data_IF_037723388930
#
_entry.id   IF_037723388930
#
_cell.length_a   1.000
_cell.length_b   1.000
_cell.length_c   1.000
_cell.angle_alpha   90.00
_cell.angle_beta   90.00
_cell.angle_gamma   90.00
#
_symmetry.space_group_name_H-M   'P 1'
#
loop_
_entity.id
_entity.type
_entity.pdbx_description
1 polymer ?
#
# COMPACT_ATOMS: atom_id res chain seq x y z
N UNK A 1 19.34 -34.12 -5.87
CA UNK A 1 18.36 -32.62 -6.65
C UNK A 1 17.05 -33.45 -6.70
N UNK A 2 15.92 -32.82 -6.48
CA UNK A 2 14.77 -33.57 -5.69
C UNK A 2 13.86 -33.30 -7.51
N UNK A 3 13.16 -34.75 -7.31
CA UNK A 3 12.31 -34.89 -8.76
C UNK A 3 11.59 -33.81 -8.98
N UNK A 4 10.82 -32.74 -8.38
CA UNK A 4 10.74 -31.91 -8.54
C UNK A 4 11.38 -30.60 -9.23
N UNK A 5 12.31 -30.78 -8.77
CA UNK A 5 13.45 -29.74 -9.32
C UNK A 5 14.32 -30.22 -10.78
N UNK A 6 13.91 -31.28 -11.35
CA UNK A 6 14.06 -31.52 -12.56
C UNK A 6 12.94 -31.10 -13.66
N UNK A 7 12.04 -31.80 -13.24
CA UNK A 7 10.38 -31.25 -13.42
C UNK A 7 10.55 -29.89 -13.97
N UNK A 8 10.95 -28.75 -12.51
CA UNK A 8 10.74 -27.50 -12.89
C UNK A 8 11.99 -27.19 -13.99
N UNK A 9 12.87 -27.47 -13.83
CA UNK A 9 14.18 -27.52 -14.80
C UNK A 9 13.23 -27.41 -16.33
N UNK A 10 13.41 -28.80 -16.83
CA UNK A 10 13.00 -29.02 -18.21
C UNK A 10 11.69 -28.51 -18.23
N UNK A 11 10.97 -27.60 -17.70
CA UNK A 11 9.55 -26.76 -18.53
C UNK A 11 10.06 -25.31 -17.95
N UNK A 12 11.46 -25.13 -17.77
CA UNK A 12 11.81 -23.76 -17.51
C UNK A 12 13.12 -23.67 -18.93
N UNK A 13 13.59 -25.30 -19.33
CA UNK A 13 14.49 -25.47 -20.30
C UNK A 13 12.98 -25.17 -21.94
N UNK A 14 11.89 -25.55 -21.66
CA UNK A 14 11.59 -25.23 -23.17
C UNK A 14 10.77 -23.82 -22.91
N UNK A 15 10.58 -23.07 -21.95
CA UNK A 15 10.09 -21.81 -22.11
C UNK A 15 11.27 -21.21 -22.47
N UNK A 16 12.25 -21.19 -22.20
CA UNK A 16 13.72 -20.45 -22.91
C UNK A 16 14.11 -21.15 -24.44
N UNK A 17 13.64 -22.07 -24.97
CA UNK A 17 13.88 -22.93 -26.03
C UNK A 17 12.25 -22.16 -26.76
N UNK A 18 11.82 -22.29 -26.21
CA UNK A 18 10.16 -21.61 -27.27
C UNK A 18 10.48 -19.98 -27.25
N UNK A 19 10.74 -19.05 -26.45
CA UNK A 19 11.31 -17.73 -26.67
C UNK A 19 12.19 -17.53 -27.78
N UNK A 20 13.76 -18.52 -28.04
CA UNK A 20 14.15 -18.50 -28.90
C UNK A 20 14.19 -19.05 -30.32
N UNK A 21 12.75 -19.63 -30.41
CA UNK A 21 12.54 -20.00 -31.61
C UNK A 21 11.15 -18.92 -31.98
N UNK A 22 11.12 -17.68 -31.26
CA UNK A 22 10.06 -17.03 -32.25
C UNK A 22 8.99 -16.78 -31.55
N UNK A 23 9.01 -17.65 -30.56
CA UNK A 23 6.90 -17.90 -29.66
C UNK A 23 6.56 -16.48 -29.68
N UNK A 24 7.32 -15.64 -29.50
CA UNK A 24 6.44 -13.84 -28.95
C UNK A 24 6.33 -13.40 -30.17
N UNK A 25 6.74 -13.25 -31.19
CA UNK A 25 6.35 -13.38 -33.12
C UNK A 25 5.72 -13.39 -33.55
N UNK A 26 4.78 -15.42 -33.24
CA UNK A 26 3.63 -15.25 -33.46
C UNK A 26 2.89 -15.03 -32.58
N UNK A 27 2.77 -15.07 -30.94
CA UNK A 27 1.84 -14.34 -30.45
C UNK A 27 1.42 -12.89 -31.14
N UNK A 28 2.21 -12.01 -31.60
CA UNK A 28 2.38 -10.72 -31.67
C UNK A 28 0.87 -10.70 -32.86
N UNK A 29 1.70 -11.82 -33.89
CA UNK A 29 0.83 -11.45 -35.06
C UNK A 29 -0.87 -12.34 -34.62
N UNK A 30 -0.65 -12.80 -33.94
CA UNK A 30 -2.41 -13.54 -33.36
C UNK A 30 -3.32 -12.48 -32.51
N UNK A 31 -2.35 -11.86 -32.46
CA UNK A 31 -2.93 -10.39 -31.31
C UNK A 31 -3.12 -9.38 -31.86
N UNK A 32 -2.96 -9.18 -33.14
CA UNK A 32 -2.78 -7.98 -34.29
C UNK A 32 -4.49 -8.03 -34.29
N UNK A 33 -4.70 -6.43 -34.42
CA UNK A 33 -5.74 -6.13 -34.89
C UNK A 33 -6.06 -6.97 -36.63
N UNK A 34 -7.60 -6.66 -36.36
CA UNK A 34 -7.77 -7.85 -37.69
C UNK A 34 -8.15 -6.28 -39.08
N UNK A 35 -8.43 -7.02 -40.17
CA UNK A 35 -8.27 -6.02 -41.10
C UNK A 35 -8.99 -4.86 -40.63
N UNK A 36 -10.62 -4.92 -40.43
CA UNK A 36 -11.40 -3.95 -40.22
C UNK A 36 -10.91 -3.15 -38.50
N UNK A 37 -9.89 -3.41 -38.33
CA UNK A 37 -9.49 -2.88 -36.97
C UNK A 37 -9.98 -3.33 -35.55
N UNK A 38 -10.85 -4.33 -35.92
CA UNK A 38 -11.78 -5.54 -34.38
C UNK A 38 -10.16 -6.24 -33.50
N UNK A 39 -10.97 -6.34 -32.75
CA UNK A 39 -9.90 -7.62 -31.69
C UNK A 39 -10.20 -8.71 -32.20
N UNK A 40 -8.99 -9.68 -32.21
CA UNK A 40 -9.23 -11.41 -32.36
C UNK A 40 -9.96 -11.82 -30.88
N UNK A 41 -10.44 -12.81 -31.15
CA UNK A 41 -11.22 -13.36 -30.58
C UNK A 41 -11.03 -13.63 -29.32
N UNK A 42 -11.90 -13.24 -28.00
CA UNK A 42 -11.87 -13.05 -26.53
C UNK A 42 -10.81 -14.12 -25.91
N UNK A 43 -11.31 -15.22 -26.31
CA UNK A 43 -10.63 -16.83 -25.42
C UNK A 43 -9.34 -16.57 -26.03
N UNK A 44 -8.44 -16.28 -27.17
CA UNK A 44 -7.19 -16.08 -27.69
C UNK A 44 -6.39 -14.75 -26.98
N UNK A 45 -7.07 -13.94 -26.85
CA UNK A 45 -6.31 -12.84 -25.94
C UNK A 45 -6.42 -12.96 -24.68
N UNK A 46 -7.42 -14.20 -23.96
CA UNK A 46 -7.52 -13.79 -22.64
C UNK A 46 -6.26 -15.02 -22.71
N UNK A 47 -6.27 -16.05 -23.33
CA UNK A 47 -5.15 -17.61 -22.74
C UNK A 47 -3.90 -17.00 -23.18
N UNK A 48 -3.59 -16.13 -24.23
CA UNK A 48 -2.33 -15.06 -24.80
C UNK A 48 -1.63 -14.83 -23.44
N UNK A 49 -3.03 -13.60 -22.76
CA UNK A 49 -2.26 -13.12 -21.85
C UNK A 49 -1.71 -13.80 -20.57
N UNK A 50 -2.81 -14.97 -20.03
CA UNK A 50 -2.68 -15.85 -18.83
C UNK A 50 -0.63 -16.67 -19.34
N UNK A 51 -0.68 -17.04 -20.57
CA UNK A 51 0.41 -17.81 -21.14
C UNK A 51 1.63 -16.56 -20.79
N UNK A 52 1.28 -15.31 -21.26
CA UNK A 52 2.33 -14.11 -21.20
C UNK A 52 2.79 -14.22 -19.43
N UNK A 53 1.89 -14.49 -18.77
CA UNK A 53 2.18 -14.32 -17.27
C UNK A 53 2.90 -14.92 -16.84
N UNK A 54 3.48 -16.24 -17.65
CA UNK A 54 3.73 -17.68 -17.08
C UNK A 54 5.11 -17.91 -17.51
N UNK A 55 5.90 -16.65 -18.40
CA UNK A 55 6.75 -16.55 -18.79
C UNK A 55 7.75 -16.28 -18.12
N UNK A 56 9.08 -16.79 -18.18
CA UNK A 56 10.42 -15.72 -17.22
C UNK A 56 10.31 -14.67 -17.58
N UNK A 57 11.14 -13.70 -16.99
CA UNK A 57 11.51 -12.57 -17.11
C UNK A 57 11.88 -12.18 -18.89
N UNK A 58 10.86 -11.83 -19.07
CA UNK A 58 11.69 -11.36 -21.35
C UNK A 58 12.26 -10.53 -21.60
N UNK A 59 13.39 -10.47 -21.91
CA UNK A 59 14.23 -9.80 -21.54
C UNK A 59 14.13 -8.76 -22.95
N UNK A 60 14.92 -7.66 -22.71
CA UNK A 60 14.61 -6.21 -23.59
C UNK A 60 14.97 -6.26 -24.92
N UNK A 61 15.43 -7.13 -25.61
CA UNK A 61 15.25 -7.21 -27.11
C UNK A 61 14.96 -8.09 -28.06
N UNK A 62 14.18 -9.15 -26.77
CA UNK A 62 12.93 -10.43 -27.16
C UNK A 62 12.11 -9.77 -27.48
N UNK A 63 11.68 -8.46 -26.11
CA UNK A 63 10.33 -7.74 -26.19
C UNK A 63 10.17 -6.65 -27.18
N UNK A 64 11.54 -5.91 -27.53
CA UNK A 64 11.93 -5.00 -28.74
C UNK A 64 11.43 -5.97 -30.12
N UNK A 65 12.33 -6.76 -30.63
CA UNK A 65 11.93 -7.74 -31.79
C UNK A 65 10.88 -8.16 -32.14
N UNK A 66 10.37 -8.93 -31.43
CA UNK A 66 9.06 -9.56 -31.51
C UNK A 66 7.43 -8.41 -31.45
N UNK A 67 7.70 -7.39 -30.50
CA UNK A 67 6.90 -6.22 -31.28
C UNK A 67 5.78 -6.63 -30.02
N UNK A 68 5.79 -7.85 -29.00
CA UNK A 68 4.51 -8.63 -27.88
C UNK A 68 4.19 -6.80 -27.08
N UNK A 69 4.98 -6.20 -27.09
CA UNK A 69 4.63 -5.11 -25.94
C UNK A 69 3.83 -4.18 -26.51
N UNK A 70 3.83 -4.18 -27.77
CA UNK A 70 3.28 -3.47 -28.47
C UNK A 70 2.03 -3.26 -28.40
N UNK A 71 1.89 -4.92 -29.04
CA UNK A 71 0.58 -6.10 -29.50
C UNK A 71 -0.45 -5.81 -27.44
N UNK A 72 0.03 -6.20 -26.57
CA UNK A 72 -0.31 -5.55 -25.33
C UNK A 72 -0.46 -4.50 -25.20
N UNK A 73 0.15 -3.59 -24.97
CA UNK A 73 -0.32 -2.01 -25.12
C UNK A 73 -1.82 -1.49 -26.11
N UNK A 74 -1.73 -2.65 -27.55
CA UNK A 74 -2.87 -2.04 -28.23
C UNK A 74 -4.33 -2.67 -27.26
N UNK A 75 -4.25 -3.90 -27.04
CA UNK A 75 -5.00 -4.62 -26.12
C UNK A 75 -5.74 -3.75 -25.07
N UNK A 76 -4.58 -3.18 -24.57
CA UNK A 76 -4.89 -2.46 -22.91
C UNK A 76 -5.64 -0.99 -23.35
N UNK A 77 -5.46 -0.63 -24.39
CA UNK A 77 -5.97 1.15 -24.87
C UNK A 77 -7.29 0.88 -25.37
N UNK A 78 -7.75 -0.68 -26.01
CA UNK A 78 -8.69 -0.66 -26.89
C UNK A 78 -10.07 -0.70 -25.72
N UNK A 79 -10.97 0.20 -26.37
CA UNK A 79 -11.81 0.32 -25.98
C UNK A 79 -12.96 -0.71 -25.86
N UNK A 80 -13.07 -1.83 -26.28
CA UNK A 80 -14.02 -3.13 -26.39
C UNK A 80 -13.22 -4.17 -25.59
N UNK A 81 -11.81 -4.08 -24.86
CA UNK A 81 -11.32 -4.89 -23.88
C UNK A 81 -11.90 -5.12 -22.71
N UNK A 82 -11.81 -6.47 -22.37
CA UNK A 82 -12.53 -6.79 -20.92
C UNK A 82 -11.83 -6.13 -19.79
N UNK A 83 -12.13 -5.88 -19.27
CA UNK A 83 -11.63 -5.14 -17.75
C UNK A 83 -10.53 -5.99 -17.34
N UNK A 84 -10.95 -7.41 -17.33
CA UNK A 84 -9.93 -8.59 -16.40
C UNK A 84 -8.35 -8.21 -17.45
N UNK A 85 -8.54 -8.52 -18.87
CA UNK A 85 -7.84 -8.16 -19.87
C UNK A 85 -6.97 -7.10 -19.42
N UNK A 86 -7.65 -5.93 -19.86
CA UNK A 86 -7.01 -4.77 -19.07
C UNK A 86 -6.30 -4.38 -18.31
N UNK A 87 -6.34 -5.40 -17.05
CA UNK A 87 -5.86 -5.64 -15.61
C UNK A 87 -4.60 -6.46 -15.88
N UNK A 88 -4.57 -7.78 -16.61
CA UNK A 88 -3.60 -8.74 -16.78
C UNK A 88 -2.33 -7.76 -18.00
N UNK A 89 -2.67 -7.19 -18.83
CA UNK A 89 -2.42 -6.09 -20.15
C UNK A 89 -1.42 -5.50 -19.14
N UNK A 90 -1.66 -4.84 -18.27
CA UNK A 90 -1.20 -3.24 -17.03
C UNK A 90 -0.45 -3.94 -16.63
N UNK A 91 -0.24 -5.43 -16.07
CA UNK A 91 0.49 -5.84 -15.25
C UNK A 91 1.58 -6.16 -16.00
N UNK A 92 1.78 -6.51 -16.95
CA UNK A 92 2.61 -7.00 -18.03
C UNK A 92 3.76 -5.96 -18.50
N UNK A 93 2.61 -5.08 -18.75
CA UNK A 93 3.41 -3.94 -19.46
C UNK A 93 4.28 -2.90 -17.87
N UNK A 94 3.92 -2.91 -17.14
CA UNK A 94 4.54 -2.85 -15.55
C UNK A 94 5.98 -3.57 -15.49
N UNK A 95 5.33 -4.86 -15.40
CA UNK A 95 6.93 -5.97 -15.83
C UNK A 95 7.80 -5.80 -16.47
N UNK A 96 7.59 -5.59 -17.26
CA UNK A 96 8.28 -5.46 -18.69
C UNK A 96 8.91 -4.32 -18.90
N UNK A 97 8.35 -2.67 -18.42
CA UNK A 97 8.86 -1.80 -18.51
C UNK A 97 9.50 -1.47 -17.32
N UNK A 98 9.52 -1.78 -16.33
CA UNK A 98 10.31 -1.84 -15.31
C UNK A 98 12.18 -1.89 -15.26
N UNK A 99 13.08 -2.73 -16.08
CA UNK A 99 13.94 -2.92 -16.14
C UNK A 99 14.06 -1.44 -17.01
N UNK A 100 13.40 -1.18 -18.19
CA UNK A 100 13.75 -0.41 -19.05
C UNK A 100 13.95 1.27 -18.33
N UNK A 101 13.44 1.55 -17.58
CA UNK A 101 13.41 2.89 -17.41
C UNK A 101 14.08 2.62 -15.39
N UNK A 102 14.38 1.57 -15.29
CA UNK A 102 15.19 2.08 -14.14
C UNK A 102 14.59 1.94 -13.21
N UNK A 103 13.26 2.07 -12.95
CA UNK A 103 11.69 2.00 -11.79
C UNK A 103 12.39 0.87 -10.56
N UNK A 104 13.02 1.33 -9.94
CA UNK A 104 13.11 0.18 -8.65
C UNK A 104 12.27 0.02 -7.75
N UNK A 105 11.66 -1.09 -7.87
CA UNK A 105 10.88 -2.47 -7.33
C UNK A 105 10.79 -2.24 -5.64
N UNK A 106 11.51 -1.49 -4.83
CA UNK A 106 11.46 -1.45 -3.55
C UNK A 106 10.97 -0.43 -2.88
N UNK A 107 9.64 -0.60 -3.27
CA UNK A 107 8.72 0.45 -1.65
C UNK A 107 8.92 -0.27 -0.42
N UNK A 108 9.32 -1.81 -0.32
CA UNK A 108 9.03 -2.87 0.56
C UNK A 108 10.14 -2.68 1.66
N UNK A 109 11.54 -2.48 0.56
CA UNK A 109 12.62 -2.38 1.74
C UNK A 109 13.55 -1.13 2.32
N UNK A 110 12.69 -0.15 1.92
CA UNK A 110 13.51 0.66 2.19
C UNK A 110 13.55 0.96 4.18
N UNK A 111 14.70 0.87 4.52
CA UNK A 111 14.92 0.62 6.18
C UNK A 111 13.91 1.80 6.41
N UNK A 112 13.77 2.28 8.08
CA UNK A 112 13.06 3.18 8.27
C UNK A 112 14.52 4.68 8.47
N UNK A 113 15.66 4.13 8.33
CA UNK A 113 16.84 4.49 8.40
C UNK A 113 17.34 5.12 6.90
N UNK A 114 16.73 4.11 5.94
CA UNK A 114 17.46 4.59 4.31
C UNK A 114 15.95 5.64 4.01
N UNK A 115 14.74 5.62 4.50
CA UNK A 115 13.68 6.87 4.65
C UNK A 115 14.02 8.21 5.13
N UNK A 116 14.34 8.08 6.05
CA UNK A 116 15.46 8.92 7.25
C UNK A 116 15.75 9.48 6.47
N UNK A 117 17.17 9.61 5.73
CA UNK A 117 18.42 9.55 5.28
C UNK A 117 17.59 10.62 4.18
N UNK A 118 16.25 10.03 2.92
CA UNK A 118 15.96 10.91 2.51
C UNK A 118 14.88 11.84 2.73
N UNK A 119 14.33 11.67 3.78
CA UNK A 119 13.51 12.98 4.49
C UNK A 119 14.83 13.95 4.60
N UNK A 120 16.01 13.65 5.09
CA UNK A 120 16.95 14.32 5.21
C UNK A 120 17.69 15.44 3.95
N UNK A 121 17.77 14.13 3.11
CA UNK A 121 18.35 14.92 2.04
C UNK A 121 17.34 16.20 1.34
N UNK A 122 16.35 15.79 1.02
CA UNK A 122 15.20 16.29 0.66
C UNK A 122 15.13 17.35 0.97
N UNK A 123 15.37 17.69 2.49
CA UNK A 123 15.61 19.10 3.31
C UNK A 123 15.98 20.37 1.90
N UNK A 124 14.82 20.80 2.38
CA UNK A 124 15.23 22.26 1.35
C UNK A 124 16.91 22.61 2.20
N UNK A 125 18.24 22.63 1.24
CA UNK A 125 19.18 23.62 1.88
C UNK A 125 18.71 25.28 1.68
N UNK A 126 18.21 25.72 3.11
CA UNK A 126 17.71 27.01 3.06
C UNK A 126 18.93 27.98 2.64
N UNK A 127 18.75 28.36 1.28
CA UNK A 127 20.04 29.49 1.12
C UNK A 127 20.54 30.48 2.20
N UNK A 128 21.42 30.41 2.65
CA UNK A 128 21.70 31.11 3.79
C UNK A 128 21.62 32.70 3.46
N UNK A 129 20.12 33.23 3.49
CA UNK A 129 19.73 34.65 3.52
C UNK A 129 19.86 34.83 4.98
N UNK A 130 21.31 35.79 4.85
CA UNK A 130 21.64 36.59 5.46
C UNK A 130 21.50 36.51 6.94
N UNK A 131 21.91 36.60 8.12
CA UNK A 131 22.83 38.32 8.22
C UNK A 131 21.87 39.51 7.90
N UNK A 132 21.84 39.97 9.34
CA UNK A 132 21.49 41.54 9.30
C UNK A 132 19.52 41.04 9.48
N UNK A 133 19.05 40.96 10.46
CA UNK A 133 17.67 41.18 10.63
C UNK A 133 17.21 40.37 12.04
N UNK A 134 17.33 41.69 12.76
CA UNK A 134 16.91 42.10 14.20
C UNK A 134 15.64 40.89 14.87
N UNK A 135 15.81 39.68 15.43
CA UNK A 135 14.83 39.35 16.71
C UNK A 135 15.59 38.99 17.35
N UNK A 136 15.81 38.68 18.93
CA UNK A 136 16.94 38.05 19.74
C UNK A 136 16.06 36.80 19.85
N UNK A 137 17.25 35.70 19.00
CA UNK A 137 16.56 34.02 19.23
C UNK A 137 16.29 34.42 20.84
N UNK A 138 14.90 33.83 21.45
CA UNK A 138 14.27 33.32 22.50
C UNK A 138 15.27 31.91 22.56
N UNK A 139 16.37 31.84 22.97
CA UNK A 139 16.41 30.26 23.58
C UNK A 139 15.78 29.34 24.25
N UNK A 140 14.72 28.50 23.30
CA UNK A 140 13.83 27.59 24.29
C UNK A 140 14.41 27.19 25.70
N UNK A 141 15.70 26.82 26.03
CA UNK A 141 16.23 26.16 27.32
C UNK A 141 16.05 27.65 28.10
N UNK A 142 16.29 28.92 27.60
CA UNK A 142 15.97 30.02 29.11
C UNK A 142 14.83 30.09 29.29
N UNK A 143 13.80 30.39 28.26
CA UNK A 143 12.69 30.28 28.19
C UNK A 143 11.54 29.10 29.70
N UNK A 144 11.95 27.69 29.11
CA UNK A 144 12.14 27.00 30.32
C UNK A 144 12.77 27.31 31.54
N UNK A 145 13.41 27.88 31.57
CA UNK A 145 14.71 27.88 33.01
C UNK A 145 14.03 29.31 33.32
N UNK A 146 12.98 30.31 33.14
CA UNK A 146 12.55 31.38 33.39
C UNK A 146 12.96 32.10 33.24
N UNK A 147 14.31 32.37 32.97
CA UNK A 147 14.72 33.95 32.62
C UNK A 147 14.65 34.92 32.11
N UNK A 148 13.79 34.38 30.53
CA UNK A 148 13.24 35.66 29.62
C UNK A 148 11.49 35.40 30.00
N UNK A 149 11.18 36.51 31.10
CA UNK A 149 10.38 37.30 31.36
C UNK A 149 9.52 38.00 30.25
N UNK A 150 7.94 37.67 29.96
CA UNK A 150 7.93 38.69 29.04
C UNK A 150 7.17 39.83 29.55
N UNK A 151 7.87 41.12 28.99
CA UNK A 151 7.94 42.07 28.98
C UNK A 151 6.11 42.59 29.13
N UNK A 152 6.86 43.40 30.78
CA UNK A 152 4.65 43.95 31.33
C UNK A 152 4.41 45.19 30.94
N UNK A 153 3.12 45.30 30.90
CA UNK A 153 2.66 46.71 30.44
C UNK A 153 3.33 47.66 30.87
N UNK A 154 3.62 48.63 29.91
CA UNK A 154 4.73 49.64 30.81
C UNK A 154 5.95 49.81 30.40
N UNK A 155 6.48 48.81 30.62
CA UNK A 155 7.97 48.75 30.31
C UNK A 155 8.70 48.84 28.67
N UNK A 156 9.63 49.30 28.68
CA UNK A 156 10.21 49.74 27.44
C UNK A 156 10.29 48.25 26.65
N UNK A 157 9.59 48.66 24.97
CA UNK A 157 9.59 47.58 24.41
C UNK A 157 7.78 46.89 24.67
N UNK A 158 7.46 47.39 25.02
CA UNK A 158 5.74 46.55 25.58
C UNK A 158 5.00 47.35 24.33
N UNK A 159 4.32 46.46 23.50
CA UNK A 159 3.40 46.49 22.46
C UNK A 159 2.47 46.37 22.58
N UNK A 160 1.21 46.93 22.88
CA UNK A 160 -0.23 46.77 23.45
C UNK A 160 -1.11 46.20 22.24
N UNK A 161 -0.25 46.25 21.04
CA UNK A 161 -0.73 45.54 20.13
C UNK A 161 -0.66 44.02 19.78
N UNK A 162 -1.24 42.59 20.21
CA UNK A 162 -1.10 41.61 19.62
C UNK A 162 -0.26 41.86 18.24
N UNK A 163 1.35 40.84 18.89
CA UNK A 163 2.06 39.94 17.61
C UNK A 163 1.85 39.09 16.69
N UNK A 164 1.62 39.34 15.79
CA UNK A 164 1.55 38.03 14.84
C UNK A 164 2.61 37.14 14.90
N UNK A 165 2.48 35.51 15.69
CA UNK A 165 3.31 34.59 15.77
C UNK A 165 4.09 34.49 14.24
N UNK A 166 5.17 34.43 14.18
CA UNK A 166 5.76 34.47 13.35
C UNK A 166 5.36 32.63 13.07
N UNK A 167 5.65 32.55 11.74
CA UNK A 167 5.27 31.02 10.74
C UNK A 167 6.76 30.34 11.69
N UNK A 168 6.68 29.30 12.51
CA UNK A 168 7.76 28.37 13.00
C UNK A 168 7.94 27.50 11.70
N UNK A 169 9.63 28.02 11.96
CA UNK A 169 10.74 27.44 10.43
C UNK A 169 10.81 25.52 10.76
N UNK A 170 10.47 25.06 11.99
CA UNK A 170 10.80 23.53 12.50
C UNK A 170 10.17 22.76 11.61
N UNK A 171 11.21 21.94 10.44
CA UNK A 171 10.32 21.04 9.39
C UNK A 171 10.00 19.70 10.22
N UNK A 172 9.24 19.36 10.37
CA UNK A 172 8.40 17.58 10.96
C UNK A 172 9.58 17.07 10.23
N UNK A 173 10.51 16.40 10.72
CA UNK A 173 11.85 15.38 10.15
C UNK A 173 11.09 14.35 10.84
N UNK A 174 10.91 14.29 11.94
CA UNK A 174 10.19 13.00 13.16
C UNK A 174 9.42 12.52 12.86
N UNK A 175 9.08 11.59 12.30
CA UNK A 175 7.74 10.85 11.91
C UNK A 175 7.33 10.36 13.34
N UNK A 176 6.27 10.92 13.88
CA UNK A 176 5.80 10.07 15.13
C UNK A 176 5.28 8.57 15.10
N UNK A 177 5.99 8.01 16.29
CA UNK A 177 5.90 6.71 16.52
C UNK A 177 4.26 6.64 16.90
N UNK A 178 3.49 5.53 15.74
CA UNK A 178 2.98 5.05 16.40
C UNK A 178 2.30 4.54 17.61
N UNK A 179 0.95 4.97 18.28
CA UNK A 179 1.16 4.75 19.54
C UNK A 179 0.71 3.08 20.22
N UNK A 180 0.90 2.06 18.92
CA UNK A 180 1.05 0.45 19.44
C UNK A 180 2.21 0.20 18.83
N UNK A 181 2.63 -0.60 19.83
CA UNK A 181 3.51 -1.46 19.70
C UNK A 181 3.78 -2.75 19.11
N UNK A 182 2.85 -3.09 17.65
CA UNK A 182 3.28 -3.73 17.05
C UNK A 182 4.50 -3.62 16.50
N UNK A 183 5.91 -4.56 16.60
CA UNK A 183 7.39 -4.45 16.35
C UNK A 183 6.43 -5.76 15.25
N UNK A 184 6.30 -5.68 14.13
CA UNK A 184 6.22 -7.09 12.88
C UNK A 184 7.53 -8.45 13.26
N UNK A 185 7.28 -8.65 14.74
CA UNK A 185 8.41 -9.89 14.37
C UNK A 185 7.83 -10.86 13.33
N UNK A 186 8.72 -10.93 12.76
CA UNK A 186 8.68 -12.19 11.66
C UNK A 186 8.26 -13.40 12.44
N UNK A 187 7.41 -14.04 12.12
CA UNK A 187 7.69 -15.55 12.12
C UNK A 187 7.82 -16.29 13.67
N UNK A 188 6.97 -16.59 14.49
CA UNK A 188 6.87 -17.30 15.49
C UNK A 188 5.66 -18.03 16.13
N UNK A 189 4.68 -18.85 16.05
CA UNK A 189 4.11 -19.96 17.09
C UNK A 189 2.84 -19.49 17.43
N UNK A 190 1.70 -19.97 16.76
CA UNK A 190 0.55 -20.30 17.86
C UNK A 190 0.53 -19.88 19.15
N UNK A 191 0.20 -18.63 19.69
CA UNK A 191 -0.80 -17.93 20.49
C UNK A 191 -1.94 -17.59 19.74
N UNK A 192 -2.99 -18.31 21.06
CA UNK A 192 -4.60 -18.15 20.71
C UNK A 192 -4.91 -16.59 20.58
N UNK A 193 -5.60 -16.12 19.52
CA UNK A 193 -6.27 -14.73 19.05
C UNK A 193 -6.75 -14.07 20.54
N UNK A 194 -6.11 -12.99 21.05
CA UNK A 194 -6.98 -12.46 22.33
C UNK A 194 -8.26 -12.07 21.81
N UNK A 195 -9.20 -12.46 22.01
CA UNK A 195 -10.67 -12.12 21.69
C UNK A 195 -11.29 -10.71 21.90
N UNK A 196 -11.14 -10.03 20.77
CA UNK A 196 -11.84 -8.91 20.61
C UNK A 196 -12.71 -8.51 21.72
N UNK A 197 -12.24 -7.07 22.23
CA UNK A 197 -13.38 -6.14 22.89
C UNK A 197 -14.58 -6.58 23.00
N UNK A 198 -15.17 -5.88 20.93
CA UNK A 198 -16.20 -6.51 20.37
C UNK A 198 -16.91 -7.75 20.95
N UNK A 199 -16.16 -8.87 20.65
CA UNK A 199 -16.70 -10.58 20.97
C UNK A 199 -16.47 -10.73 22.12
N UNK A 200 -16.17 -10.37 23.23
CA UNK A 200 -16.48 -10.27 24.58
C UNK A 200 -17.75 -9.72 24.48
N UNK A 201 -18.38 -8.19 24.29
CA UNK A 201 -19.28 -7.69 24.19
C UNK A 201 -20.36 -8.18 23.45
N UNK A 202 -20.28 -9.34 22.75
CA UNK A 202 -20.97 -9.95 21.64
C UNK A 202 -21.71 -11.40 22.50
N UNK A 203 -20.80 -11.65 23.15
CA UNK A 203 -20.92 -12.92 23.70
C UNK A 203 -21.65 -12.96 24.70
N UNK A 204 -21.13 -11.60 26.15
CA UNK A 204 -21.83 -11.38 26.97
C UNK A 204 -23.33 -11.28 26.40
N UNK A 205 -23.69 -10.51 25.24
CA UNK A 205 -24.96 -10.02 24.91
C UNK A 205 -25.70 -11.25 25.29
N UNK A 206 -25.30 -12.39 24.42
CA UNK A 206 -25.78 -13.68 23.70
C UNK A 206 -25.78 -14.80 25.11
N UNK A 207 -25.67 -14.64 26.00
CA UNK A 207 -25.25 -15.01 27.07
C UNK A 207 -26.33 -14.84 28.15
N UNK A 208 -26.42 -13.39 28.02
CA UNK A 208 -27.39 -12.63 28.76
C UNK A 208 -29.48 -13.22 27.93
N UNK A 209 -29.48 -12.86 26.79
CA UNK A 209 -29.99 -13.44 26.31
C UNK A 209 -30.77 -15.03 25.97
N UNK A 210 -30.00 -15.85 26.94
CA UNK A 210 -30.44 -17.72 26.73
C UNK A 210 -30.68 -17.51 28.13
N UNK A 211 -30.29 -16.58 28.94
CA UNK A 211 -30.48 -16.66 30.51
C UNK A 211 -31.83 -15.99 30.72
N UNK A 212 -32.44 -14.89 29.87
CA UNK A 212 -33.65 -14.23 29.88
C UNK A 212 -34.82 -14.73 29.61
N UNK A 213 -34.98 -16.19 28.58
CA UNK A 213 -36.13 -16.73 28.50
C UNK A 213 -36.49 -17.75 29.39
N UNK A 214 -36.25 -17.82 30.71
CA UNK A 214 -36.99 -18.69 31.68
C UNK A 214 -37.82 -17.79 32.48
N UNK A 215 -38.36 -16.79 32.33
CA UNK A 215 -39.72 -16.49 32.62
C UNK A 215 -41.01 -16.20 31.82
N UNK A 216 -41.40 -17.17 31.97
CA UNK A 216 -43.31 -16.83 30.87
C UNK A 216 -43.74 -16.11 32.33
N UNK A 217 -44.69 -15.39 31.86
CA UNK A 217 -45.48 -15.16 33.06
C UNK A 217 -46.54 -16.22 32.94
N UNK A 218 -46.91 -16.21 34.16
CA UNK A 218 -48.01 -17.05 34.35
C UNK A 218 -49.15 -16.29 34.36
N UNK A 219 -50.67 -16.07 33.64
CA UNK A 219 -51.46 -15.97 33.68
C UNK A 219 -52.28 -15.91 35.38
N UNK A 220 -52.66 -15.26 36.02
CA UNK A 220 -53.08 -15.19 37.43
C UNK A 220 -54.83 -15.66 36.74
N UNK A 221 -54.94 -17.02 37.44
CA UNK A 221 -56.53 -17.78 37.71
C UNK A 221 -57.29 -16.67 39.12
N UNK A 222 -58.37 -16.33 38.40
CA UNK A 222 -59.40 -15.61 39.59
C UNK A 222 -59.91 -16.09 40.44
N UNK A 223 -60.08 -17.77 40.06
CA UNK A 223 -60.46 -18.65 40.69
C UNK A 223 -59.86 -19.94 41.57
N UNK A 224 -58.75 -19.55 41.90
CA UNK A 224 -57.49 -19.95 42.67
C UNK A 224 -57.31 -21.79 42.40
N UNK A 225 -56.98 -21.76 41.07
CA UNK A 225 -56.45 -23.00 40.71
C UNK A 225 -55.32 -22.84 39.71
N UNK A 226 -54.24 -23.84 39.82
CA UNK A 226 -53.06 -24.00 39.18
C UNK A 226 -52.05 -22.33 39.36
N UNK A 227 -51.89 -22.25 40.70
CA UNK A 227 -50.61 -21.25 40.96
C UNK A 227 -49.41 -22.01 40.93
N UNK A 228 -48.26 -21.78 40.31
CA UNK A 228 -47.38 -22.63 40.39
C UNK A 228 -46.31 -22.18 41.46
N UNK A 229 -46.47 -22.99 42.61
CA UNK A 229 -45.24 -22.51 43.98
C UNK A 229 -44.10 -22.39 43.38
#
# INVERSE_FOLDING_TARGET
MDFAGIILAGVADLQEAFLDQGILNAMTEWLAPLPDKSLPHLQIRENFLKVLQEFPIINQDSLKSSGIGKAVMYLYKHPRETKENRERCGKLINEWSRPIFSLTANHKSMSKEEREERDYAHLPKRRRISAEGMTPRRDIDKVLAGEDQSVRPGEKGFVMRARVPMPSNKDYVVRPKWASEYEMEQHKSRGKKDISRYEKHVRAFADKKKHGKAQRAVGISVEGRNMAL
#
